data_IF_391248977516
#
_entry.id   IF_391248977516
#
_cell.length_a   1.000
_cell.length_b   1.000
_cell.length_c   1.000
_cell.angle_alpha   90.00
_cell.angle_beta   90.00
_cell.angle_gamma   90.00
#
_symmetry.space_group_name_H-M   'P 1'
#
loop_
_entity.id
_entity.type
_entity.pdbx_description
1 polymer ?
#
# COMPACT_ATOMS: atom_id res chain seq x y z
N UNK A 1 5.55 10.09 1.89
CA UNK A 1 4.35 9.16 0.96
C UNK A 1 3.63 8.14 1.78
N UNK A 2 3.92 7.35 2.82
CA UNK A 2 3.18 6.56 3.99
C UNK A 2 2.23 7.44 4.61
N UNK A 3 2.13 8.77 4.97
CA UNK A 3 1.77 9.66 5.70
C UNK A 3 0.22 10.19 4.45
N UNK A 4 0.30 10.19 3.37
CA UNK A 4 -0.41 10.53 2.22
C UNK A 4 -1.37 9.68 2.07
N UNK A 5 -0.92 8.47 2.36
CA UNK A 5 -1.88 7.08 1.87
C UNK A 5 -2.75 7.12 3.49
N UNK A 6 -1.83 6.95 4.49
CA UNK A 6 -3.16 6.97 6.54
C UNK A 6 -3.85 7.91 6.37
N UNK A 7 -3.68 9.35 5.59
CA UNK A 7 -4.77 10.15 5.10
C UNK A 7 -5.75 9.91 4.28
N UNK A 8 -5.39 9.57 3.10
CA UNK A 8 -6.54 9.10 2.18
C UNK A 8 -7.49 8.04 2.73
N UNK A 9 -6.75 6.71 3.43
CA UNK A 9 -7.52 6.03 3.89
C UNK A 9 -8.17 6.11 5.48
N UNK A 10 -7.82 7.34 5.94
CA UNK A 10 -8.50 7.75 6.96
C UNK A 10 -10.01 8.81 6.92
N UNK A 11 -9.58 9.59 5.68
CA UNK A 11 -10.40 10.55 5.38
C UNK A 11 -12.32 9.60 4.32
N UNK A 12 -11.21 8.12 4.63
CA UNK A 12 -12.66 6.99 3.99
C UNK A 12 -13.70 6.71 4.70
N UNK A 13 -14.76 6.53 4.56
CA UNK A 13 -15.86 5.67 5.72
C UNK A 13 -15.54 3.85 5.25
N UNK A 14 -15.17 3.56 6.07
CA UNK A 14 -15.61 1.80 5.74
C UNK A 14 -16.63 1.09 7.43
N UNK A 15 -17.67 0.32 6.41
CA UNK A 15 -17.97 -0.02 7.79
C UNK A 15 -17.72 -1.09 8.60
N UNK A 16 -17.05 -2.16 8.16
CA UNK A 16 -16.03 -3.05 8.75
C UNK A 16 -14.82 -3.01 9.09
N UNK A 17 -14.25 -1.63 8.37
CA UNK A 17 -12.83 -2.25 8.25
C UNK A 17 -12.04 -0.40 9.03
N UNK A 18 -11.21 -0.95 9.41
CA UNK A 18 -10.32 0.48 10.02
C UNK A 18 -8.99 1.02 9.63
N UNK A 19 -8.33 2.04 9.68
CA UNK A 19 -6.68 1.92 9.51
C UNK A 19 -6.09 2.38 10.67
N UNK A 20 -4.91 1.64 10.99
CA UNK A 20 -4.03 1.51 11.60
C UNK A 20 -2.97 2.50 11.21
N UNK A 21 -2.15 3.47 12.32
CA UNK A 21 -1.17 4.24 11.75
C UNK A 21 0.05 3.71 12.37
N UNK A 22 -0.30 2.32 13.09
CA UNK A 22 0.88 1.62 13.19
C UNK A 22 1.32 0.58 11.95
N UNK A 23 2.84 -0.08 12.08
CA UNK A 23 3.39 -0.65 10.96
C UNK A 23 2.61 -1.79 11.15
N UNK A 24 2.68 -2.82 9.71
CA UNK A 24 2.11 -4.19 9.49
C UNK A 24 2.81 -4.83 10.41
N UNK A 25 4.18 -4.82 10.91
CA UNK A 25 4.88 -6.06 11.95
C UNK A 25 5.06 -5.73 13.38
N UNK A 26 5.07 -6.12 14.25
CA UNK A 26 5.47 -5.54 15.42
C UNK A 26 7.20 -5.60 15.62
N UNK A 27 7.54 -4.95 17.02
CA UNK A 27 9.03 -5.23 16.75
C UNK A 27 9.80 -6.53 16.41
N UNK A 28 9.06 -7.25 17.18
CA UNK A 28 9.50 -8.51 17.27
C UNK A 28 9.08 -9.84 15.80
N UNK A 29 8.39 -8.86 14.88
CA UNK A 29 8.29 -9.67 13.42
C UNK A 29 6.98 -10.02 13.24
N UNK A 30 5.77 -9.84 14.46
CA UNK A 30 5.14 -10.25 14.19
C UNK A 30 4.06 -9.95 13.18
N UNK A 31 3.10 -10.16 12.58
CA UNK A 31 2.32 -9.92 11.88
C UNK A 31 1.40 -9.45 12.23
N UNK A 32 0.83 -7.93 12.58
CA UNK A 32 -0.55 -7.13 13.30
C UNK A 32 -1.26 -7.16 12.57
N UNK A 33 -0.97 -7.70 11.24
CA UNK A 33 -2.27 -7.53 10.15
C UNK A 33 -3.19 -9.19 9.93
N UNK A 34 -2.63 -9.93 10.62
CA UNK A 34 -3.38 -11.40 11.04
C UNK A 34 -3.41 -11.39 12.05
N UNK A 35 -3.46 -10.14 13.38
CA UNK A 35 -3.63 -10.72 14.56
C UNK A 35 -4.53 -10.13 14.63
N UNK A 36 -5.08 -8.44 14.35
CA UNK A 36 -5.90 -7.79 14.56
C UNK A 36 -6.54 -7.82 12.74
N UNK A 37 -7.88 -8.53 12.37
CA UNK A 37 -8.80 -8.71 11.03
C UNK A 37 -9.39 -7.09 11.25
N UNK A 38 -9.28 -7.38 9.68
CA UNK A 38 -10.45 -6.01 9.38
C UNK A 38 -9.87 -4.65 9.64
N UNK A 39 -8.29 -4.75 9.69
CA UNK A 39 -7.82 -3.65 9.84
C UNK A 39 -6.78 -3.23 8.66
N UNK A 40 -6.59 -1.91 8.36
CA UNK A 40 -5.73 -1.63 7.12
C UNK A 40 -4.34 -1.45 7.92
N UNK A 41 -3.38 -1.60 7.39
CA UNK A 41 -1.47 -1.16 7.97
C UNK A 41 -0.97 -0.91 7.20
N UNK A 42 -0.78 0.19 7.28
CA UNK A 42 0.15 0.89 5.70
C UNK A 42 2.26 0.39 6.02
N UNK A 43 2.63 -0.02 4.98
CA UNK A 43 3.90 -0.46 5.38
C UNK A 43 4.92 1.12 5.01
N UNK A 44 6.13 1.20 5.30
CA UNK A 44 7.27 2.08 5.15
C UNK A 44 7.41 2.00 3.81
N UNK A 45 7.54 3.02 3.23
CA UNK A 45 8.14 3.25 1.73
C UNK A 45 9.36 2.40 1.39
N UNK A 46 9.34 1.89 0.47
CA UNK A 46 10.76 1.29 -0.35
C UNK A 46 10.92 1.93 -1.56
N UNK A 47 12.31 2.79 -1.40
CA UNK A 47 12.90 3.00 -2.70
C UNK A 47 13.79 2.17 -3.58
N UNK A 48 13.60 2.61 -4.59
CA UNK A 48 14.62 1.74 -5.77
C UNK A 48 15.14 2.82 -7.04
N UNK A 49 16.20 2.74 -7.24
CA UNK A 49 16.46 3.88 -8.32
C UNK A 49 17.19 3.17 -9.13
N UNK A 50 17.01 3.37 -10.28
CA UNK A 50 17.43 2.30 -11.70
C UNK A 50 17.99 3.42 -12.88
N UNK A 51 19.21 3.28 -12.98
CA UNK A 51 19.64 4.34 -14.27
C UNK A 51 19.04 3.97 -15.41
N UNK A 52 18.30 5.01 -16.06
CA UNK A 52 17.50 4.70 -17.68
C UNK A 52 18.97 5.17 -18.59
N UNK A 53 19.48 6.23 -18.16
CA UNK A 53 20.80 6.39 -19.53
C UNK A 53 21.56 6.73 -18.68
N UNK A 54 22.65 5.69 -18.95
CA UNK A 54 24.37 5.42 -18.28
C UNK A 54 25.04 6.25 -19.02
N UNK A 55 26.01 7.36 -18.97
CA UNK A 55 26.47 8.05 -19.23
C UNK A 55 28.20 7.95 -18.45
N UNK A 56 29.44 7.64 -18.95
CA UNK A 56 30.69 7.91 -18.45
C UNK A 56 30.89 9.16 -17.67
N UNK A 57 30.31 9.75 -17.25
CA UNK A 57 30.67 11.32 -16.36
C UNK A 57 29.28 11.07 -15.17
N UNK A 58 28.33 9.98 -14.85
CA UNK A 58 27.23 10.19 -14.07
C UNK A 58 26.36 10.63 -13.61
N UNK A 59 25.94 11.69 -15.15
CA UNK A 59 24.97 12.57 -14.63
C UNK A 59 23.99 12.13 -15.97
N UNK A 60 23.64 10.58 -15.47
CA UNK A 60 22.34 9.76 -15.95
C UNK A 60 21.34 10.53 -15.69
N UNK A 61 20.28 10.33 -16.46
CA UNK A 61 18.74 9.95 -15.84
C UNK A 61 18.45 8.82 -14.91
N UNK A 62 17.75 8.70 -14.14
CA UNK A 62 17.97 8.30 -12.96
C UNK A 62 16.29 8.16 -12.51
N UNK A 63 15.82 7.04 -12.73
CA UNK A 63 14.11 6.91 -12.13
C UNK A 63 13.86 6.18 -10.99
N UNK A 64 13.37 7.23 -10.01
CA UNK A 64 13.25 6.77 -9.24
C UNK A 64 11.65 6.59 -8.42
N UNK A 65 11.66 4.76 -8.55
CA UNK A 65 10.54 4.29 -8.13
C UNK A 65 10.12 4.05 -6.39
N UNK A 66 9.14 4.60 -5.72
CA UNK A 66 8.81 4.22 -4.48
C UNK A 66 7.69 3.29 -4.10
N UNK A 67 7.85 2.45 -3.80
CA UNK A 67 6.70 1.56 -3.32
C UNK A 67 6.13 1.27 -2.00
N UNK A 68 4.76 1.50 -1.95
CA UNK A 68 4.41 1.26 -0.51
C UNK A 68 2.96 0.67 -0.47
N UNK A 69 3.01 -0.22 0.27
CA UNK A 69 1.99 -1.62 0.54
C UNK A 69 1.19 -1.22 1.68
N UNK A 70 -0.14 -1.65 1.41
CA UNK A 70 -1.14 -2.00 2.49
C UNK A 70 -1.23 -3.60 2.65
N UNK A 71 -1.89 -3.89 4.34
CA UNK A 71 -1.95 -5.05 4.03
C UNK A 71 -3.71 -4.50 5.25
N UNK A 72 -4.32 -5.75 4.50
CA UNK A 72 -5.56 -6.22 5.56
C UNK A 72 -5.70 -7.66 5.43
N UNK A 73 -6.47 -8.29 6.36
CA UNK A 73 -6.84 -9.71 6.70
C UNK A 73 -8.37 -9.63 6.86
N UNK A 74 -9.04 -10.66 6.69
CA UNK A 74 -10.09 -11.03 7.05
C UNK A 74 -10.52 -12.71 6.84
N UNK A 75 -11.72 -12.74 7.66
CA UNK A 75 -11.97 -14.28 7.72
C UNK A 75 -12.33 -14.62 6.34
N UNK A 76 -11.64 -15.37 5.55
CA UNK A 76 -12.30 -16.29 4.47
C UNK A 76 -13.47 -17.17 4.15
N UNK A 77 -13.99 -17.44 5.40
CA UNK A 77 -15.42 -17.88 5.66
C UNK A 77 -16.49 -16.66 5.48
N UNK A 78 -16.41 -15.66 6.62
CA UNK A 78 -17.21 -15.02 6.80
C UNK A 78 -16.49 -13.58 6.01
N UNK A 79 -16.60 -13.25 4.80
CA UNK A 79 -15.97 -12.22 4.62
C UNK A 79 -17.31 -11.00 4.48
N UNK A 80 -16.85 -9.59 5.38
CA UNK A 80 -17.66 -8.49 5.48
C UNK A 80 -18.33 -8.69 3.51
N UNK A 81 -19.34 -7.97 4.19
CA UNK A 81 -20.12 -7.70 2.81
C UNK A 81 -20.21 -6.53 1.91
N UNK A 82 -18.87 -5.40 2.87
CA UNK A 82 -18.17 -4.18 2.59
C UNK A 82 -16.76 -4.62 1.41
N UNK A 83 -17.03 -5.96 1.61
CA UNK A 83 -15.30 -6.56 1.19
C UNK A 83 -14.98 -5.71 0.01
N UNK A 84 -15.74 -5.67 -1.23
CA UNK A 84 -15.21 -5.62 -2.33
C UNK A 84 -15.50 -4.08 -2.59
N UNK A 85 -16.27 -3.04 -1.90
CA UNK A 85 -16.41 -1.93 -1.62
C UNK A 85 -14.78 -1.52 -1.10
N UNK A 86 -14.57 -2.33 -0.47
CA UNK A 86 -13.26 -1.81 0.61
C UNK A 86 -12.14 -2.03 -0.50
N UNK A 87 -11.88 -2.92 -1.36
CA UNK A 87 -11.07 -2.99 -2.04
C UNK A 87 -11.30 -1.96 -3.39
N UNK A 88 -12.30 -1.91 -3.99
CA UNK A 88 -12.25 -0.49 -4.85
C UNK A 88 -12.28 1.13 -4.10
N UNK A 89 -12.31 1.06 -2.90
CA UNK A 89 -11.97 2.64 -2.70
C UNK A 89 -10.70 2.49 -2.69
N UNK A 90 -9.63 1.44 -1.70
CA UNK A 90 -8.47 1.70 -1.78
C UNK A 90 -7.87 1.68 -3.01
N UNK A 91 -8.33 1.13 -3.73
CA UNK A 91 -7.72 0.83 -4.98
C UNK A 91 -7.85 2.23 -5.81
N UNK A 92 -9.09 2.95 -5.67
CA UNK A 92 -9.55 4.00 -6.26
C UNK A 92 -8.51 5.20 -5.33
N UNK A 93 -7.77 5.23 -4.71
CA UNK A 93 -6.45 6.39 -4.20
C UNK A 93 -5.78 6.06 -5.52
N UNK A 94 -6.16 7.14 -6.15
CA UNK A 94 -5.41 7.95 -7.27
C UNK A 94 -4.43 9.42 -6.47
N UNK A 95 -3.53 8.95 -6.26
CA UNK A 95 -2.65 9.65 -5.35
C UNK A 95 -2.14 11.01 -6.26
N UNK A 96 -2.49 11.52 -6.98
CA UNK A 96 -2.18 12.55 -8.28
C UNK A 96 -2.15 13.32 -7.88
N UNK A 97 -2.94 14.00 -6.25
CA UNK A 97 -3.10 15.05 -5.94
C UNK A 97 -2.45 14.93 -4.29
N UNK A 98 -2.03 13.85 -4.02
CA UNK A 98 -1.24 13.37 -2.41
C UNK A 98 0.06 13.78 -2.29
N UNK A 99 0.30 13.67 -3.48
CA UNK A 99 1.94 13.14 -4.05
C UNK A 99 2.79 14.47 -5.15
N UNK A 100 2.92 15.55 -4.60
CA UNK A 100 3.56 16.74 -5.94
C UNK A 100 4.72 15.57 -6.32
N UNK A 101 4.61 16.02 -7.85
CA UNK A 101 6.19 15.52 -8.91
C UNK A 101 6.27 14.44 -8.77
N UNK A 102 5.12 12.61 -8.55
CA UNK A 102 4.85 11.82 -8.38
C UNK A 102 4.09 11.59 -9.40
N UNK A 103 4.97 10.72 -10.66
CA UNK A 103 3.77 9.87 -11.28
C UNK A 103 3.60 8.64 -10.91
N UNK A 104 2.11 8.41 -10.64
CA UNK A 104 1.30 6.98 -9.79
C UNK A 104 1.08 6.48 -11.09
N UNK A 105 1.51 4.86 -10.72
CA UNK A 105 1.47 3.64 -11.85
C UNK A 105 0.44 2.93 -10.90
N UNK A 106 -0.48 1.99 -11.69
CA UNK A 106 -1.68 1.46 -11.31
C UNK A 106 -0.90 0.72 -9.87
N UNK A 107 -2.09 0.76 -8.90
CA UNK A 107 -1.99 -0.43 -7.90
C UNK A 107 -2.38 -1.79 -8.20
N UNK A 108 -1.41 -2.42 -7.92
CA UNK A 108 -1.74 -3.97 -7.71
C UNK A 108 -1.96 -4.54 -6.40
N UNK A 109 -2.80 -5.68 -6.85
CA UNK A 109 -3.68 -6.14 -5.40
C UNK A 109 -3.01 -7.68 -6.07
N UNK A 110 -2.79 -8.31 -4.59
CA UNK A 110 -2.60 -9.45 -4.24
C UNK A 110 -3.35 -10.04 -3.04
N UNK A 111 -3.70 -11.33 -3.63
CA UNK A 111 -4.66 -11.82 -1.80
C UNK A 111 -3.60 -13.83 -1.88
N UNK A 112 -3.81 -13.70 -0.26
CA UNK A 112 -3.37 -14.93 0.19
C UNK A 112 -3.85 -15.72 1.09
N UNK A 113 -3.78 -16.61 1.36
CA UNK A 113 -4.22 -17.49 2.65
C UNK A 113 -3.51 -17.46 3.68
N UNK A 114 -3.39 -17.51 4.50
CA UNK A 114 -2.81 -17.78 6.07
C UNK A 114 -3.68 -18.93 6.56
N UNK A 115 -3.65 -20.29 6.37
CA UNK A 115 -5.08 -21.27 6.87
C UNK A 115 -6.22 -20.38 6.36
N UNK A 116 -7.50 -20.24 7.59
CA UNK A 116 -8.17 -19.62 6.94
C UNK A 116 -8.95 -18.16 7.10
N UNK A 117 -7.52 -17.27 7.06
CA UNK A 117 -7.59 -15.65 7.23
C UNK A 117 -6.89 -15.72 5.46
N UNK A 118 -8.29 -14.67 5.13
CA UNK A 118 -7.43 -13.88 3.53
C UNK A 118 -6.80 -13.04 3.97
N UNK A 119 -5.71 -12.81 3.26
CA UNK A 119 -4.82 -11.22 3.40
C UNK A 119 -4.70 -10.99 1.88
N UNK A 120 -4.96 -9.82 1.92
CA UNK A 120 -5.10 -8.48 0.85
C UNK A 120 -3.90 -7.68 0.48
N UNK A 121 -3.72 -7.65 -0.15
CA UNK A 121 -1.45 -6.28 -0.06
C UNK A 121 -2.08 -5.53 -1.64
N UNK A 122 -2.27 -4.57 -1.03
CA UNK A 122 -2.53 -3.47 -2.01
C UNK A 122 -0.85 -2.55 -2.39
N UNK A 123 -0.46 -2.83 -3.54
CA UNK A 123 0.69 -2.07 -3.36
C UNK A 123 0.53 -0.78 -4.63
N UNK A 124 1.03 0.36 -3.88
CA UNK A 124 1.33 1.68 -4.68
C UNK A 124 2.36 2.18 -4.94
N UNK A 125 2.87 2.34 -6.42
CA UNK A 125 3.86 2.62 -7.12
C UNK A 125 4.11 3.80 -7.79
N UNK A 126 4.99 4.35 -7.48
CA UNK A 126 4.70 5.92 -7.62
C UNK A 126 6.49 5.84 -8.40
N UNK A 127 6.52 6.64 -9.06
CA UNK A 127 7.54 7.10 -10.50
C UNK A 127 8.19 8.53 -10.51
N UNK A 128 9.70 8.79 -10.51
CA UNK A 128 9.72 9.85 -10.90
C UNK A 128 11.37 9.97 -11.34
N UNK A 129 11.32 11.06 -12.71
CA UNK A 129 12.67 11.17 -13.06
C UNK A 129 13.59 12.14 -12.29
N UNK A 130 14.96 11.90 -12.24
CA UNK A 130 15.77 12.40 -11.36
C UNK A 130 16.27 13.28 -12.21
#
# INVERSE_FOLDING_TARGET
>A
MRSNILDYLNSQTFTNFSTSSELPWDASGVPLYLKNMKKMYVDRPQTVQEPLIDTLDDNGIVNETISVTVYVSADAKTLPTDYETMLSTVKAARLQDLTTGWRQRATSVATSFEGDILVTEFTFNFTKLI
#
